data_IF_363028387009
#
_entry.id   IF_363028387009
#
_cell.length_a   1.000
_cell.length_b   1.000
_cell.length_c   1.000
_cell.angle_alpha   90.00
_cell.angle_beta   90.00
_cell.angle_gamma   90.00
#
_symmetry.space_group_name_H-M   'P 1'
#
loop_
_entity.id
_entity.type
_entity.pdbx_description
1 polymer ?
#
# COMPACT_ATOMS: atom_id res chain seq x y z
N UNK A 1 16.09 -15.57 -15.19
CA UNK A 1 14.37 -14.55 -14.81
C UNK A 1 14.99 -14.06 -12.99
N UNK A 2 14.93 -13.15 -12.88
CA UNK A 2 15.06 -12.63 -11.44
C UNK A 2 13.33 -12.13 -10.72
N UNK A 3 12.88 -13.10 -10.50
CA UNK A 3 11.67 -13.01 -9.62
C UNK A 3 12.01 -11.75 -8.46
N UNK A 4 11.89 -10.41 -9.07
CA UNK A 4 12.13 -9.64 -7.45
C UNK A 4 10.50 -9.47 -6.71
N UNK A 5 10.66 -10.22 -5.43
CA UNK A 5 9.32 -9.40 -4.70
C UNK A 5 9.38 -8.45 -4.08
N UNK A 6 8.53 -7.79 -4.23
CA UNK A 6 8.18 -6.34 -3.30
C UNK A 6 7.56 -6.63 -2.89
N UNK A 7 7.93 -6.16 -1.34
CA UNK A 7 6.91 -6.01 -0.02
C UNK A 7 6.19 -4.43 -0.14
N UNK A 8 5.11 -4.49 0.32
CA UNK A 8 4.61 -3.32 0.49
C UNK A 8 4.85 -1.51 1.33
N UNK A 9 5.88 -2.03 2.17
CA UNK A 9 6.73 -1.06 2.58
C UNK A 9 7.63 -0.28 1.68
N UNK A 10 8.25 -1.39 1.27
CA UNK A 10 9.39 -1.00 -0.44
C UNK A 10 8.46 -0.40 -1.11
N UNK A 11 7.23 -0.72 -1.70
CA UNK A 11 6.72 0.17 -2.56
C UNK A 11 6.04 1.06 -2.19
N UNK A 12 5.75 1.45 -1.32
CA UNK A 12 5.84 3.29 -0.33
C UNK A 12 6.72 3.93 -0.22
N UNK A 13 8.06 3.06 0.10
CA UNK A 13 9.49 4.23 -0.02
C UNK A 13 9.24 4.40 -1.72
N UNK A 14 8.90 3.52 -2.77
CA UNK A 14 9.23 3.60 -4.37
C UNK A 14 8.03 4.85 -4.54
N UNK A 15 6.91 5.06 -4.02
CA UNK A 15 6.12 5.59 -4.15
C UNK A 15 6.64 7.75 -3.56
N UNK A 16 6.97 7.46 -2.52
CA UNK A 16 7.53 8.61 -1.87
C UNK A 16 9.07 9.39 -2.58
N UNK A 17 9.63 8.23 -3.33
CA UNK A 17 10.54 8.78 -4.34
C UNK A 17 10.55 9.21 -5.63
N UNK A 18 9.20 8.75 -5.49
CA UNK A 18 8.56 9.57 -7.09
C UNK A 18 7.83 10.65 -6.78
N UNK A 19 7.56 11.12 -5.61
CA UNK A 19 6.40 12.35 -4.96
C UNK A 19 5.28 11.80 -4.73
N UNK A 20 4.48 10.81 -4.93
CA UNK A 20 3.61 10.15 -4.52
C UNK A 20 3.20 9.99 -3.12
N UNK A 21 1.96 10.09 -2.80
CA UNK A 21 1.49 9.81 -1.24
C UNK A 21 0.84 8.49 -1.66
N UNK A 22 0.96 7.62 -0.88
CA UNK A 22 0.46 6.36 -0.74
C UNK A 22 -0.91 6.58 -0.21
N UNK A 23 -1.97 6.09 -0.68
CA UNK A 23 -3.64 6.47 -0.29
C UNK A 23 -4.22 5.12 0.09
N UNK A 24 -3.63 3.88 -0.34
CA UNK A 24 -4.10 2.83 0.37
C UNK A 24 -4.24 1.89 -0.91
N UNK A 25 -5.11 0.48 -0.03
CA UNK A 25 -5.13 -0.68 -1.44
C UNK A 25 -6.48 -0.86 -1.86
N UNK A 26 -6.66 -1.64 -3.10
CA UNK A 26 -7.96 -1.66 -3.31
C UNK A 26 -7.52 -3.62 -3.88
N UNK A 27 -8.48 -4.35 -2.91
CA UNK A 27 -7.92 -5.52 -2.70
C UNK A 27 -9.21 -6.56 -4.00
N UNK A 28 -9.05 -7.14 -4.80
CA UNK A 28 -9.92 -7.50 -5.53
C UNK A 28 -11.25 -8.49 -4.66
N UNK A 29 -11.10 -8.99 -3.39
CA UNK A 29 -11.65 -9.46 -2.48
C UNK A 29 -12.40 -8.96 -1.92
N UNK A 30 -13.72 -8.32 -1.45
CA UNK A 30 -14.22 -7.06 -0.70
C UNK A 30 -14.29 -7.53 0.80
N UNK A 31 -14.27 -9.00 0.81
CA UNK A 31 -14.35 -9.67 2.16
C UNK A 31 -12.56 -9.39 2.96
N UNK A 32 -11.21 -9.22 2.45
CA UNK A 32 -10.42 -8.89 3.14
C UNK A 32 -10.51 -7.74 3.56
N UNK A 33 -10.72 -6.86 2.76
CA UNK A 33 -10.81 -5.27 3.35
C UNK A 33 -11.78 -5.10 3.94
N UNK A 34 -12.36 -5.68 4.46
CA UNK A 34 -13.80 -6.03 5.70
C UNK A 34 -12.85 -6.38 6.58
N UNK A 35 -11.75 -7.70 6.38
CA UNK A 35 -11.36 -7.90 7.64
C UNK A 35 -10.00 -6.96 8.18
N UNK A 36 -9.71 -6.79 7.11
CA UNK A 36 -8.52 -5.04 7.64
C UNK A 36 -9.45 -4.55 8.09
N UNK A 37 -10.21 -4.07 7.81
CA UNK A 37 -11.18 -3.22 8.53
C UNK A 37 -11.41 -2.92 10.29
N UNK A 38 -11.79 -4.72 10.34
CA UNK A 38 -12.05 -4.83 11.14
C UNK A 38 -11.06 -5.23 12.36
N UNK A 39 -9.67 -5.39 11.95
CA UNK A 39 -8.28 -5.24 12.93
C UNK A 39 -7.56 -4.09 12.66
N UNK A 40 -7.41 -3.11 12.32
CA UNK A 40 -7.64 -1.72 12.15
C UNK A 40 -8.43 -0.93 12.04
N UNK A 41 -9.07 -0.37 13.24
CA UNK A 41 -10.17 0.55 13.37
C UNK A 41 -9.87 1.76 13.16
N UNK A 42 -8.33 2.47 13.16
CA UNK A 42 -7.84 3.30 12.80
C UNK A 42 -7.84 3.47 11.01
N UNK A 43 -8.13 4.60 10.44
CA UNK A 43 -8.59 5.13 9.26
C UNK A 43 -7.63 5.12 8.50
N UNK A 44 -6.06 5.72 9.06
CA UNK A 44 -4.73 6.14 8.88
C UNK A 44 -4.01 4.42 8.73
N UNK A 45 -4.27 3.92 9.43
CA UNK A 45 -3.64 2.51 9.53
C UNK A 45 -3.90 1.44 7.72
N UNK A 46 -5.30 2.23 7.24
CA UNK A 46 -6.02 2.61 5.30
C UNK A 46 -4.79 2.89 4.65
N UNK A 47 -3.95 3.51 5.35
CA UNK A 47 -3.05 4.54 4.42
C UNK A 47 -1.59 4.17 4.84
N UNK A 48 -1.25 3.38 5.66
CA UNK A 48 0.19 2.72 6.05
C UNK A 48 0.70 1.50 5.59
N UNK A 49 1.32 1.63 4.09
CA UNK A 49 1.89 0.22 3.57
C UNK A 49 2.57 -0.87 4.81
N UNK A 50 2.48 -0.85 5.64
CA UNK A 50 3.68 -1.00 6.59
C UNK A 50 2.21 -1.95 7.71
N UNK A 51 1.01 -1.13 7.88
CA UNK A 51 -0.27 -1.96 8.47
C UNK A 51 -0.83 -3.16 7.50
N UNK A 52 -0.82 -2.57 6.25
CA UNK A 52 -0.88 -3.75 5.22
C UNK A 52 0.06 -4.68 4.72
N UNK A 53 1.49 -4.58 5.06
CA UNK A 53 2.34 -5.43 5.15
C UNK A 53 1.92 -6.54 6.59
N UNK A 54 1.66 -5.72 7.44
CA UNK A 54 1.42 -6.62 9.00
C UNK A 54 0.15 -7.74 8.67
N UNK A 55 -0.56 -6.93 8.27
CA UNK A 55 -2.39 -7.37 7.02
C UNK A 55 -1.64 -8.89 6.97
N UNK A 56 -1.11 -8.73 5.47
CA UNK A 56 -0.66 -9.80 4.47
C UNK A 56 0.20 -10.84 5.26
N UNK A 57 1.38 -10.55 6.19
CA UNK A 57 2.10 -11.45 7.03
C UNK A 57 0.91 -12.08 7.70
N UNK A 58 0.34 -12.03 8.23
CA UNK A 58 -0.62 -12.85 8.97
C UNK A 58 -2.00 -13.46 7.98
N UNK A 59 -2.20 -12.95 6.74
CA UNK A 59 -3.69 -13.32 5.55
C UNK A 59 -2.64 -13.31 4.63
N UNK A 60 -1.42 -14.70 4.85
CA UNK A 60 -0.92 -14.86 3.25
C UNK A 60 -1.76 -15.25 2.10
N UNK A 61 -2.77 -15.74 2.08
CA UNK A 61 -3.99 -15.59 1.31
C UNK A 61 -4.73 -14.26 0.80
N UNK A 62 -4.31 -13.14 1.33
CA UNK A 62 -5.39 -12.00 1.17
C UNK A 62 -4.97 -11.40 -0.17
N UNK A 63 -3.60 -11.25 -0.36
CA UNK A 63 -2.29 -11.18 -1.38
C UNK A 63 -2.20 -11.94 -2.50
N UNK A 64 -2.70 -12.84 -2.45
CA UNK A 64 -3.18 -14.13 -3.77
C UNK A 64 -3.53 -13.56 -4.91
N UNK A 65 -4.74 -12.78 -5.19
CA UNK A 65 -5.04 -12.07 -6.22
C UNK A 65 -4.08 -10.52 -6.73
N UNK A 66 -5.07 -10.08 -7.99
CA UNK A 66 -4.34 -8.86 -7.94
C UNK A 66 -4.98 -7.82 -7.18
N UNK A 67 -3.95 -6.62 -7.17
CA UNK A 67 -4.60 -5.84 -6.35
C UNK A 67 -3.89 -3.77 -6.86
N UNK A 68 -4.93 -3.04 -6.36
CA UNK A 68 -4.33 -2.00 -7.39
C UNK A 68 -4.01 -0.78 -5.76
N UNK A 69 -3.01 -0.41 -6.05
CA UNK A 69 -2.59 0.88 -5.68
C UNK A 69 -3.23 2.05 -5.68
N UNK A 70 -3.83 2.55 -4.78
CA UNK A 70 -3.83 4.47 -5.21
C UNK A 70 -2.67 4.89 -4.13
N UNK A 71 -2.58 6.03 -5.40
CA UNK A 71 -1.62 6.86 -4.55
C UNK A 71 -2.07 8.26 -5.03
N UNK A 72 -1.63 9.48 -4.83
CA UNK A 72 -1.45 10.72 -5.11
C UNK A 72 -0.39 11.17 -5.55
N UNK A 73 -0.25 12.19 -6.73
CA UNK A 73 0.46 13.34 -6.71
C UNK A 73 1.02 14.22 -5.20
N UNK A 74 1.92 13.38 -4.18
CA UNK A 74 2.46 14.74 -3.07
C UNK A 74 2.31 16.01 -3.35
N UNK A 75 1.92 16.98 -3.04
CA UNK A 75 1.50 18.01 -2.95
C UNK A 75 3.26 18.64 -2.72
N UNK A 76 4.00 17.98 -3.80
CA UNK A 76 5.43 18.45 -3.82
C UNK A 76 4.97 20.17 -4.84
N UNK A 77 5.51 21.18 -3.38
CA UNK A 77 6.04 22.25 -4.72
C UNK A 77 7.40 21.82 -5.46
N UNK A 78 6.81 21.97 -6.53
CA UNK A 78 8.15 21.77 -7.56
C UNK A 78 8.95 22.76 -7.53
N UNK A 79 10.08 22.55 -6.64
CA UNK A 79 11.50 23.11 -6.81
C UNK A 79 12.11 22.10 -7.98
N UNK A 80 12.08 22.82 -9.28
CA UNK A 80 12.74 22.10 -9.98
C UNK A 80 14.41 21.78 -9.74
N UNK A 81 15.10 21.46 -10.17
CA UNK A 81 16.66 21.24 -10.41
C UNK A 81 17.15 22.85 -10.76
N UNK A 82 18.46 23.51 -10.05
CA UNK A 82 19.33 24.17 -10.43
C UNK A 82 20.22 23.73 -10.71
#
# INVERSE_FOLDING_TARGET
>A
MEEHRFTLPRIGTMLDACGLEFLGLELERPLDRTRFAAEHPDLAAARSPAAWHGFETRHPDTFGGTYRIWARQARSGRAGPR
#
